data_IF_511761115034
#
_entry.id   IF_511761115034
#
_cell.length_a   1.000
_cell.length_b   1.000
_cell.length_c   1.000
_cell.angle_alpha   90.00
_cell.angle_beta   90.00
_cell.angle_gamma   90.00
#
_symmetry.space_group_name_H-M   'P 1'
#
loop_
_entity.id
_entity.type
_entity.pdbx_description
1 polymer ?
#
# COMPACT_ATOMS: atom_id res chain seq x y z
N UNK A 1 6.83 -2.18 -19.59
CA UNK A 1 6.92 -1.17 -19.22
C UNK A 1 7.97 -0.94 -18.56
N UNK A 2 8.40 0.48 -18.37
CA UNK A 2 9.77 0.91 -18.27
C UNK A 2 9.46 0.95 -16.12
N UNK A 3 10.79 1.40 -15.73
CA UNK A 3 10.80 2.08 -14.05
C UNK A 3 9.43 3.12 -14.17
N UNK A 4 9.67 4.01 -14.89
CA UNK A 4 8.98 5.24 -15.01
C UNK A 4 7.65 5.02 -15.32
N UNK A 5 7.21 4.66 -15.83
CA UNK A 5 5.70 3.51 -16.06
C UNK A 5 5.37 3.04 -15.30
N UNK A 6 5.82 2.42 -14.68
CA UNK A 6 5.65 1.64 -13.54
C UNK A 6 5.45 2.74 -12.46
N UNK A 7 5.91 3.39 -12.05
CA UNK A 7 5.86 4.47 -11.10
C UNK A 7 4.89 5.12 -10.90
N UNK A 8 4.60 5.86 -12.09
CA UNK A 8 3.84 6.35 -12.53
C UNK A 8 2.34 6.14 -12.86
N UNK A 9 2.29 4.90 -13.15
CA UNK A 9 0.98 3.87 -12.88
C UNK A 9 0.43 3.84 -11.48
N UNK A 10 1.07 2.80 -10.65
CA UNK A 10 0.91 3.26 -8.92
C UNK A 10 0.45 4.24 -8.58
N UNK A 11 1.51 5.57 -9.03
CA UNK A 11 1.06 6.79 -8.46
C UNK A 11 -0.37 7.40 -8.70
N UNK A 12 -0.23 7.21 -9.96
CA UNK A 12 -2.00 7.52 -10.70
C UNK A 12 -3.06 6.74 -9.65
N UNK A 13 -2.98 5.44 -9.97
CA UNK A 13 -3.95 5.13 -9.24
C UNK A 13 -4.49 5.53 -7.75
N UNK A 14 -3.00 5.45 -6.80
CA UNK A 14 -3.67 5.68 -5.69
C UNK A 14 -4.10 6.83 -5.25
N UNK A 15 -3.07 7.98 -6.43
CA UNK A 15 -3.40 9.78 -6.27
C UNK A 15 -5.27 10.01 -6.24
N UNK A 16 -5.73 8.91 -7.33
CA UNK A 16 -7.22 8.92 -8.10
C UNK A 16 -7.66 9.03 -6.39
N UNK A 17 -7.65 7.54 -5.90
CA UNK A 17 -8.24 6.97 -4.15
C UNK A 17 -8.28 7.65 -3.55
N UNK A 18 -7.01 8.43 -3.42
CA UNK A 18 -6.70 9.16 -2.08
C UNK A 18 -7.39 11.03 -2.38
N UNK A 19 -7.68 11.22 -3.96
CA UNK A 19 -8.45 12.08 -3.79
C UNK A 19 -10.15 12.20 -3.98
N UNK A 20 -10.96 11.09 -4.42
CA UNK A 20 -11.89 10.72 -4.40
C UNK A 20 -12.30 10.62 -2.86
N UNK A 21 -11.27 10.20 -1.74
CA UNK A 21 -11.66 9.77 -0.38
C UNK A 21 -11.80 11.26 -0.04
N UNK A 22 -10.93 12.06 -0.54
CA UNK A 22 -10.70 13.80 0.25
C UNK A 22 -11.76 14.43 0.03
N UNK A 23 -12.28 14.25 -1.57
CA UNK A 23 -13.69 14.83 -2.00
C UNK A 23 -14.92 14.22 -1.25
N UNK A 24 -14.69 13.46 -0.47
CA UNK A 24 -15.95 12.75 -0.16
C UNK A 24 -16.29 13.29 1.05
N UNK A 25 -14.91 13.38 1.73
CA UNK A 25 -14.53 13.90 3.22
C UNK A 25 -14.82 15.07 3.18
N UNK A 26 -14.59 16.29 2.04
CA UNK A 26 -14.99 17.20 2.22
C UNK A 26 -16.56 18.02 2.23
N UNK A 27 -17.52 16.80 1.38
CA UNK A 27 -18.71 16.72 1.39
C UNK A 27 -19.76 16.70 2.56
N UNK A 28 -18.96 15.82 3.73
CA UNK A 28 -19.56 15.27 4.78
C UNK A 28 -20.35 16.56 5.84
N UNK A 29 -21.68 16.69 5.81
CA UNK A 29 -21.92 17.72 7.06
C UNK A 29 -20.74 17.41 8.44
N UNK A 30 -20.44 18.85 8.79
CA UNK A 30 -19.68 19.37 10.19
C UNK A 30 -20.61 18.58 11.28
N UNK A 31 -21.43 18.21 11.27
CA UNK A 31 -22.46 17.69 12.16
C UNK A 31 -22.65 16.06 12.04
N UNK A 32 -21.81 15.71 11.52
CA UNK A 32 -21.82 14.55 11.17
C UNK A 32 -20.17 14.06 11.56
N UNK A 33 -19.69 14.08 12.67
CA UNK A 33 -18.38 14.04 13.08
C UNK A 33 -17.47 12.50 12.77
N UNK A 34 -18.57 11.83 12.80
CA UNK A 34 -17.83 9.91 13.21
C UNK A 34 -17.96 9.81 11.46
N UNK A 35 -18.47 9.97 10.28
CA UNK A 35 -18.83 9.87 9.07
C UNK A 35 -17.16 10.56 8.69
N UNK A 36 -17.54 11.70 9.29
CA UNK A 36 -16.28 12.84 8.55
C UNK A 36 -14.86 12.51 8.99
N UNK A 37 -14.98 11.51 10.24
CA UNK A 37 -13.72 11.50 10.97
C UNK A 37 -12.86 9.92 10.43
N UNK A 38 -14.25 9.30 10.05
CA UNK A 38 -13.33 7.81 9.41
C UNK A 38 -13.29 8.08 8.07
N UNK A 39 -13.26 9.44 6.92
CA UNK A 39 -13.48 9.44 5.72
C UNK A 39 -11.95 10.15 5.97
N UNK A 40 -11.74 11.05 7.00
CA UNK A 40 -10.40 11.44 7.21
C UNK A 40 -8.97 10.52 7.62
N UNK A 41 -9.81 9.29 8.13
CA UNK A 41 -9.03 8.36 8.61
C UNK A 41 -8.38 7.83 7.41
N UNK A 42 -9.22 7.33 6.14
CA UNK A 42 -9.05 6.67 5.00
C UNK A 42 -8.24 7.80 3.99
N UNK A 43 -8.49 8.71 4.16
CA UNK A 43 -7.75 9.71 3.69
C UNK A 43 -5.97 9.79 3.82
N UNK A 44 -6.15 9.60 5.56
CA UNK A 44 -4.69 9.29 6.10
C UNK A 44 -3.45 8.33 5.96
N UNK A 45 -4.37 7.34 5.78
CA UNK A 45 -3.56 6.20 5.21
C UNK A 45 -3.31 6.18 3.85
N UNK A 46 -4.18 6.48 2.87
CA UNK A 46 -4.10 6.94 1.50
C UNK A 46 -2.72 7.42 1.04
N UNK A 47 -2.58 9.12 2.11
CA UNK A 47 -1.89 9.62 1.87
C UNK A 47 -0.10 9.02 2.64
N UNK A 48 -0.28 8.41 3.40
CA UNK A 48 1.08 7.42 3.74
C UNK A 48 1.15 6.27 2.78
N UNK A 49 0.69 5.93 2.14
CA UNK A 49 1.11 4.87 0.70
C UNK A 49 1.45 5.84 -0.15
N UNK A 50 1.07 7.46 -0.87
CA UNK A 50 1.56 7.55 -1.11
C UNK A 50 2.99 8.25 -1.11
N UNK A 51 2.89 8.83 0.06
CA UNK A 51 4.79 9.45 0.64
C UNK A 51 5.33 8.39 1.33
N UNK A 52 5.30 7.25 1.44
CA UNK A 52 5.88 6.45 2.34
C UNK A 52 6.21 5.18 1.39
N UNK A 53 4.93 4.73 1.09
CA UNK A 53 4.91 3.56 -0.28
C UNK A 53 5.35 3.59 -1.69
N UNK A 54 4.99 4.93 -1.85
CA UNK A 54 5.46 5.35 -3.14
C UNK A 54 6.71 6.24 -3.24
N UNK A 55 7.11 6.83 -2.20
CA UNK A 55 8.43 7.99 -1.73
C UNK A 55 7.99 9.13 -2.50
N UNK A 56 6.58 9.41 -2.82
CA UNK A 56 6.23 10.87 -3.87
C UNK A 56 7.14 11.79 -3.23
N UNK A 57 7.04 12.87 -3.94
CA UNK A 57 7.76 13.88 -3.54
C UNK A 57 9.42 14.10 -3.62
N UNK A 58 9.95 12.75 -3.46
CA UNK A 58 11.62 12.82 -3.65
C UNK A 58 11.75 12.74 -5.03
N UNK A 59 12.70 13.33 -5.33
CA UNK A 59 13.45 13.57 -7.08
C UNK A 59 14.28 12.36 -7.47
N UNK A 60 14.97 11.79 -6.10
CA UNK A 60 15.62 10.21 -6.43
C UNK A 60 14.27 9.02 -5.78
N UNK A 61 13.54 8.91 -6.00
CA UNK A 61 11.97 7.88 -5.60
C UNK A 61 12.62 6.70 -6.06
N UNK A 62 12.67 6.52 -7.31
CA UNK A 62 12.89 4.91 -7.96
C UNK A 62 14.01 4.50 -7.28
N UNK A 63 15.08 5.40 -7.09
CA UNK A 63 16.64 5.08 -6.57
C UNK A 63 16.29 4.50 -4.81
N UNK A 64 16.02 5.52 -4.59
CA UNK A 64 15.09 4.62 -2.83
C UNK A 64 14.58 3.75 -3.25
N UNK A 65 14.17 3.68 -3.96
CA UNK A 65 12.91 2.29 -3.66
C UNK A 65 13.64 1.15 -4.16
N UNK A 66 14.55 1.32 -5.19
CA UNK A 66 15.60 0.35 -5.19
C UNK A 66 16.74 -0.34 -4.34
N UNK A 67 16.68 0.77 -3.84
CA UNK A 67 18.00 0.34 -2.20
C UNK A 67 17.47 -0.41 -1.44
N UNK A 68 16.03 0.64 -0.80
CA UNK A 68 15.10 -0.29 0.05
C UNK A 68 14.86 -1.80 0.10
N UNK A 69 13.95 -2.07 -1.19
CA UNK A 69 13.64 -2.94 -1.31
C UNK A 69 14.59 -4.22 -1.57
N UNK A 70 15.66 -4.30 -1.40
CA UNK A 70 16.92 -5.40 -1.23
C UNK A 70 16.79 -5.40 0.30
N UNK A 71 16.48 -4.85 0.74
CA UNK A 71 16.54 -4.87 2.39
C UNK A 71 15.37 -5.31 2.78
N UNK A 72 14.13 -4.86 2.41
CA UNK A 72 12.63 -5.40 2.87
C UNK A 72 12.26 -6.46 2.34
N UNK A 73 13.02 -6.68 0.91
CA UNK A 73 12.46 -8.50 0.31
C UNK A 73 12.83 -9.95 1.42
N UNK A 74 13.80 -9.74 1.92
CA UNK A 74 14.61 -10.64 3.53
C UNK A 74 13.50 -11.26 4.00
N UNK A 75 12.15 -10.50 4.00
CA UNK A 75 11.42 -10.99 4.89
C UNK A 75 9.71 -12.12 4.47
N UNK A 76 10.50 -11.99 2.97
CA UNK A 76 9.29 -12.35 1.85
C UNK A 76 10.60 -14.10 0.94
N UNK A 77 10.81 -15.05 1.77
CA UNK A 77 11.93 -15.75 0.78
C UNK A 77 11.61 -15.91 -0.08
N UNK A 78 10.13 -16.62 -0.66
CA UNK A 78 9.79 -17.02 -1.55
C UNK A 78 10.21 -15.45 -3.05
N UNK A 79 10.09 -14.30 -2.72
CA UNK A 79 10.09 -13.25 -3.66
C UNK A 79 11.47 -13.17 -3.74
N UNK A 80 12.33 -13.02 -2.37
CA UNK A 80 13.56 -13.01 -2.26
C UNK A 80 14.45 -13.72 -3.52
N UNK A 81 14.34 -15.27 -3.13
CA UNK A 81 14.59 -16.42 -4.19
C UNK A 81 14.67 -16.04 -5.32
N UNK A 82 13.02 -15.75 -5.59
CA UNK A 82 12.86 -15.24 -7.31
C UNK A 82 13.78 -14.34 -7.57
N UNK A 83 14.05 -13.06 -6.95
CA UNK A 83 14.58 -11.66 -7.04
C UNK A 83 16.09 -12.28 -7.56
N UNK A 84 16.68 -13.07 -6.75
CA UNK A 84 18.10 -13.56 -6.74
C UNK A 84 18.23 -14.06 -8.36
N UNK A 85 17.34 -14.49 -8.95
CA UNK A 85 17.43 -15.61 -9.98
C UNK A 85 17.28 -14.26 -11.68
N UNK A 86 16.75 -13.64 -11.22
CA UNK A 86 16.69 -12.04 -12.60
C UNK A 86 17.80 -11.59 -13.12
N UNK A 87 17.76 -11.18 -14.42
CA UNK A 87 18.95 -10.48 -14.99
C UNK A 87 18.98 -9.01 -13.86
N UNK A 88 19.42 -8.48 -14.30
CA UNK A 88 19.41 -6.77 -13.38
C UNK A 88 18.58 -5.96 -14.13
N UNK A 89 18.08 -6.10 -15.62
CA UNK A 89 16.86 -5.37 -16.02
C UNK A 89 15.45 -5.43 -15.59
N UNK A 90 15.43 -7.20 -15.32
CA UNK A 90 14.14 -7.27 -14.51
C UNK A 90 14.21 -7.07 -12.99
N UNK A 91 15.68 -7.04 -12.20
CA UNK A 91 15.37 -6.93 -11.14
C UNK A 91 15.22 -5.35 -10.77
N UNK A 92 15.20 -4.58 -11.24
CA UNK A 92 14.84 -3.05 -11.45
C UNK A 92 13.80 -3.11 -11.30
N UNK A 93 12.71 -3.90 -12.59
CA UNK A 93 11.47 -3.96 -12.75
C UNK A 93 10.63 -4.19 -11.66
N UNK A 94 11.21 -5.38 -11.11
CA UNK A 94 10.49 -6.21 -9.47
C UNK A 94 10.79 -4.89 -8.66
N UNK A 95 11.94 -4.35 -8.42
CA UNK A 95 12.31 -3.25 -7.70
C UNK A 95 11.10 -2.18 -7.03
N UNK A 96 10.39 -1.61 -8.55
CA UNK A 96 9.63 -0.78 -8.24
C UNK A 96 8.22 -0.98 -8.38
N UNK A 97 8.07 -2.61 -9.02
CA UNK A 97 6.94 -2.80 -8.93
C UNK A 97 6.67 -3.39 -7.76
N UNK A 98 7.30 -3.93 -7.07
CA UNK A 98 6.79 -4.36 -5.19
C UNK A 98 6.78 -4.04 -4.33
N UNK A 99 8.26 -3.22 -4.50
CA UNK A 99 8.39 -1.93 -3.01
C UNK A 99 7.31 -1.43 -2.54
N UNK A 100 6.52 -1.14 -2.90
CA UNK A 100 5.33 -0.44 -2.51
C UNK A 100 4.74 -1.15 -1.38
N UNK A 101 4.20 -2.33 -2.14
CA UNK A 101 3.63 -3.55 -1.11
C UNK A 101 4.39 -4.30 -0.09
N UNK A 102 5.67 -4.76 -0.59
CA UNK A 102 6.65 -5.27 0.23
C UNK A 102 6.73 -4.22 1.56
N UNK A 103 6.88 -3.00 1.29
CA UNK A 103 7.12 -1.36 2.70
C UNK A 103 5.70 -1.58 3.45
N UNK A 104 4.69 -1.71 2.40
CA UNK A 104 3.06 -1.60 3.20
C UNK A 104 2.88 -3.23 4.52
N UNK A 105 3.51 -3.88 3.54
CA UNK A 105 3.24 -5.43 4.07
C UNK A 105 3.86 -5.23 5.61
N UNK A 106 5.56 -5.09 5.69
CA UNK A 106 6.32 -4.95 6.26
C UNK A 106 5.84 -4.31 8.06
N UNK A 107 5.74 -2.62 7.24
CA UNK A 107 5.27 -1.73 8.19
C UNK A 107 3.91 -1.98 9.06
N UNK A 108 2.87 -2.41 8.40
CA UNK A 108 1.46 -2.20 8.84
C UNK A 108 0.26 -3.27 8.78
N UNK A 109 0.69 -4.64 7.46
CA UNK A 109 -0.16 -5.32 7.49
C UNK A 109 -0.57 -6.46 8.97
N UNK A 110 0.84 -6.56 9.24
CA UNK A 110 0.56 -7.18 10.50
C UNK A 110 -0.02 -6.20 11.45
N UNK A 111 0.89 -5.22 11.84
CA UNK A 111 0.15 -4.33 12.72
C UNK A 111 -1.73 -4.08 12.92
N UNK A 112 -1.96 -3.65 11.46
CA UNK A 112 -3.89 -3.44 11.60
C UNK A 112 -4.20 -4.82 11.49
N UNK A 113 -3.73 -5.93 11.89
CA UNK A 113 -4.46 -7.28 11.85
C UNK A 113 -4.64 -7.09 12.96
N UNK A 114 -3.35 -7.54 13.63
CA UNK A 114 -3.31 -6.85 15.62
C UNK A 114 -3.95 -6.40 16.16
N UNK A 115 -4.17 -5.40 15.90
CA UNK A 115 -4.86 -3.65 16.02
C UNK A 115 -6.44 -4.32 16.30
N UNK A 116 -6.73 -5.03 15.33
CA UNK A 116 -8.20 -5.42 15.09
C UNK A 116 -8.56 -6.19 16.09
N UNK A 117 -7.75 -7.53 15.63
CA UNK A 117 -7.28 -9.15 16.88
C UNK A 117 -7.95 -8.01 18.45
N UNK A 118 -6.99 -7.14 18.73
CA UNK A 118 -6.91 -6.90 20.04
C UNK A 118 -8.23 -5.61 20.14
N UNK A 119 -8.81 -5.16 19.55
CA UNK A 119 -9.59 -4.25 19.82
C UNK A 119 -10.99 -5.04 19.70
N UNK A 120 -11.32 -5.80 18.73
CA UNK A 120 -12.25 -7.22 19.41
C UNK A 120 -11.98 -7.93 20.36
N UNK A 121 -10.88 -8.12 20.78
CA UNK A 121 -10.84 -8.57 22.21
C UNK A 121 -11.31 -7.64 23.73
N UNK A 122 -10.90 -6.50 23.20
CA UNK A 122 -11.13 -5.55 24.68
C UNK A 122 -13.00 -4.56 24.35
N UNK A 123 -13.45 -5.22 23.36
CA UNK A 123 -14.79 -4.67 23.22
C UNK A 123 -14.84 -3.44 22.66
N UNK A 124 -14.26 -1.96 22.82
CA UNK A 124 -14.43 -1.11 22.65
C UNK A 124 -14.85 -0.83 21.00
N UNK A 125 -15.82 -0.22 21.07
CA UNK A 125 -16.82 -0.13 19.89
C UNK A 125 -15.89 0.93 18.90
N UNK A 126 -15.82 2.03 19.10
CA UNK A 126 -14.65 3.14 18.44
C UNK A 126 -13.63 2.29 18.42
N UNK A 127 -12.97 1.87 19.02
CA UNK A 127 -11.62 1.80 18.45
C UNK A 127 -11.38 0.13 17.70
N UNK A 128 -12.79 -0.66 17.29
CA UNK A 128 -13.23 -1.49 16.60
C UNK A 128 -13.61 -0.80 15.38
N UNK A 129 -14.35 0.03 15.51
CA UNK A 129 -14.65 0.47 14.39
C UNK A 129 -13.04 1.26 13.46
N UNK A 130 -12.12 2.11 14.16
CA UNK A 130 -10.82 2.87 13.54
C UNK A 130 -10.39 1.28 13.45
N UNK A 131 -9.74 0.13 13.50
CA UNK A 131 -9.34 -0.73 13.52
C UNK A 131 -9.87 -1.51 11.93
N UNK A 132 -11.23 -1.49 12.46
CA UNK A 132 -11.23 -2.30 10.86
C UNK A 132 -11.47 -1.10 9.41
N UNK A 133 -11.26 0.25 9.90
CA UNK A 133 -11.16 1.01 8.30
C UNK A 133 -9.58 0.74 8.30
N UNK A 134 -8.54 1.16 8.83
CA UNK A 134 -7.52 0.81 8.74
C UNK A 134 -6.85 -0.74 7.80
N UNK A 135 -7.36 -1.81 8.28
CA UNK A 135 -7.79 -2.93 7.79
C UNK A 135 -8.11 -2.90 6.37
N UNK A 136 -9.11 -2.17 6.05
CA UNK A 136 -9.60 -2.15 4.77
C UNK A 136 -9.58 -1.50 3.98
N UNK A 137 -9.04 -0.11 4.38
CA UNK A 137 -8.18 0.67 3.36
C UNK A 137 -6.73 0.35 2.65
N UNK A 138 -6.45 -0.63 4.02
CA UNK A 138 -4.76 -1.50 3.81
C UNK A 138 -4.82 -2.47 3.07
N UNK A 139 -5.96 -3.22 2.67
CA UNK A 139 -6.33 -3.91 1.73
C UNK A 139 -7.06 -3.81 0.43
N UNK A 140 -7.32 -2.75 0.59
CA UNK A 140 -7.88 -1.78 -0.61
C UNK A 140 -6.56 -1.55 -1.15
N UNK A 141 -5.95 -1.24 -0.89
CA UNK A 141 -4.35 -0.26 -1.54
C UNK A 141 -3.73 -1.72 -1.86
N UNK A 142 -3.70 -2.56 -1.38
CA UNK A 142 -2.86 -3.45 -1.49
C UNK A 142 -3.54 -4.38 -2.90
N UNK A 143 -4.73 -4.67 -2.74
CA UNK A 143 -5.47 -5.01 -4.06
C UNK A 143 -5.26 -4.07 -5.05
N UNK A 144 -5.50 -2.84 -5.17
CA UNK A 144 -5.41 -2.14 -5.78
C UNK A 144 -3.85 -2.25 -6.35
N UNK A 145 -2.75 -2.02 -6.13
CA UNK A 145 -1.33 -2.50 -6.48
C UNK A 145 -1.42 -3.89 -7.44
N UNK A 146 -1.85 -4.69 -6.59
CA UNK A 146 -1.87 -6.06 -6.97
C UNK A 146 -2.43 -5.86 -8.59
N UNK A 147 -4.43 -5.64 -8.74
CA UNK A 147 -4.70 -5.66 -10.18
C UNK A 147 -3.60 -5.00 -10.82
N UNK A 148 -2.72 -3.85 -10.79
CA UNK A 148 -2.29 -2.83 -11.64
C UNK A 148 -1.37 -3.69 -12.40
N UNK A 149 -0.40 -4.50 -11.41
CA UNK A 149 1.07 -5.46 -11.76
C UNK A 149 0.05 -6.57 -12.43
N UNK A 150 -1.04 -7.30 -12.08
CA UNK A 150 -1.59 -8.55 -13.32
C UNK A 150 -1.74 -7.76 -14.00
N UNK A 151 -2.89 -6.97 -14.33
CA UNK A 151 -2.95 -5.86 -15.88
C UNK A 151 -2.05 -5.82 -16.75
N UNK A 152 -0.53 -5.19 -16.34
CA UNK A 152 0.58 -4.89 -16.74
C UNK A 152 1.38 -6.10 -16.71
N UNK A 153 1.10 -7.15 -16.17
CA UNK A 153 1.98 -8.65 -16.55
C UNK A 153 3.53 -8.04 -15.89
N UNK A 154 3.59 -7.64 -14.47
CA UNK A 154 4.13 -7.47 -13.54
C UNK A 154 4.28 -8.30 -12.36
N UNK A 155 4.80 -9.25 -12.46
CA UNK A 155 5.06 -10.08 -11.64
C UNK A 155 3.59 -10.73 -10.96
N UNK A 156 2.55 -11.16 -11.59
CA UNK A 156 1.65 -10.97 -11.17
C UNK A 156 1.65 -12.72 -9.73
N UNK A 157 2.55 -13.39 -9.87
CA UNK A 157 2.49 -14.43 -8.80
C UNK A 157 2.82 -13.77 -7.67
N UNK A 158 3.69 -12.25 -7.54
CA UNK A 158 3.75 -12.26 -6.14
C UNK A 158 2.25 -11.96 -5.31
N UNK A 159 2.45 -12.76 -3.76
CA UNK A 159 1.30 -12.81 -3.14
C UNK A 159 0.36 -13.01 -3.75
N UNK A 160 -0.16 -14.16 -4.52
CA UNK A 160 -1.12 -14.75 -5.11
C UNK A 160 -1.86 -15.64 -3.40
N UNK A 161 -1.04 -16.03 -2.38
CA UNK A 161 -1.27 -17.23 -1.78
C UNK A 161 -1.86 -16.46 -0.45
N UNK A 162 -1.74 -14.95 0.06
CA UNK A 162 -1.95 -14.01 0.84
C UNK A 162 -3.59 -13.81 0.67
N UNK A 163 -4.35 -13.94 -0.13
CA UNK A 163 -5.36 -14.02 0.32
C UNK A 163 -7.09 -14.15 1.05
#
# INVERSE_FOLDING_TARGET
>A
MNKQEIFNGLWTITKEKHNACKEDASLVDKHHPTERGALQLKVGIYNVAVAAGLISGIDRAIELMSERFKNLIQHFPDLADYYYTLPDDQKELMEISLYPEVFMRVNFYNTYNNDLEQAEKDGDPQTIFKARIKKEVLDDILNMWRDFRVQNNLFAFAFEKEC
#
